data_IF_510014987028
#
_entry.id   IF_510014987028
#
_cell.length_a   1.000
_cell.length_b   1.000
_cell.length_c   1.000
_cell.angle_alpha   90.00
_cell.angle_beta   90.00
_cell.angle_gamma   90.00
#
_symmetry.space_group_name_H-M   'P 1'
#
loop_
_entity.id
_entity.type
_entity.pdbx_description
1 polymer ?
#
# COMPACT_ATOMS: atom_id res chain seq x y z
N UNK A 1 5.71 -11.77 7.23
CA UNK A 1 7.14 -11.58 6.55
C UNK A 1 7.08 -13.35 5.83
N UNK A 2 6.47 -14.52 6.48
CA UNK A 2 6.90 -15.62 5.52
C UNK A 2 5.66 -15.85 4.60
N UNK A 3 4.63 -15.40 4.74
CA UNK A 3 3.56 -15.76 3.56
C UNK A 3 3.99 -14.40 2.62
N UNK A 4 4.77 -13.63 3.00
CA UNK A 4 4.62 -12.32 1.53
C UNK A 4 5.79 -13.41 0.63
N UNK A 5 7.10 -13.81 1.26
CA UNK A 5 7.92 -14.54 0.23
C UNK A 5 7.28 -15.83 -0.20
N UNK A 6 6.32 -16.38 0.10
CA UNK A 6 5.72 -17.91 -0.67
C UNK A 6 4.92 -17.18 -1.61
N UNK A 7 4.15 -16.07 -1.63
CA UNK A 7 3.55 -15.52 -2.42
C UNK A 7 4.20 -14.77 -3.45
N UNK A 8 5.20 -14.43 -3.51
CA UNK A 8 6.23 -13.72 -3.91
C UNK A 8 7.17 -14.66 -5.26
N UNK A 9 7.19 -15.80 -4.00
CA UNK A 9 7.81 -17.01 -4.86
C UNK A 9 7.16 -18.28 -5.80
N UNK A 10 5.70 -17.76 -5.83
CA UNK A 10 4.27 -18.25 -6.48
C UNK A 10 4.52 -17.71 -7.71
N UNK A 11 4.65 -16.20 -8.17
CA UNK A 11 4.38 -15.18 -8.58
C UNK A 11 5.81 -15.76 -10.09
N UNK A 12 7.19 -15.48 -8.95
CA UNK A 12 8.06 -15.81 -9.78
C UNK A 12 8.34 -17.34 -10.70
N UNK A 13 7.83 -17.93 -10.54
CA UNK A 13 7.74 -19.27 -10.73
C UNK A 13 6.61 -19.36 -11.80
N UNK A 14 5.38 -18.86 -11.73
CA UNK A 14 4.39 -18.64 -12.67
C UNK A 14 4.73 -18.23 -14.15
N UNK A 15 5.29 -16.94 -13.43
CA UNK A 15 5.78 -15.76 -14.57
C UNK A 15 6.89 -16.83 -15.49
N UNK A 16 7.31 -17.83 -15.10
CA UNK A 16 8.46 -18.46 -15.96
C UNK A 16 7.79 -19.47 -16.60
N UNK A 17 6.41 -19.70 -16.09
CA UNK A 17 5.85 -20.86 -16.91
C UNK A 17 5.23 -20.20 -18.04
N UNK A 18 4.30 -18.93 -17.33
CA UNK A 18 3.98 -17.98 -18.75
C UNK A 18 4.66 -17.56 -19.91
N UNK A 19 6.35 -17.17 -19.80
CA UNK A 19 7.08 -16.62 -20.72
C UNK A 19 7.80 -18.09 -21.53
N UNK A 20 7.77 -19.66 -20.64
CA UNK A 20 7.74 -20.48 -21.50
C UNK A 20 6.72 -21.10 -22.57
N UNK A 21 5.80 -20.58 -22.28
CA UNK A 21 4.50 -20.63 -22.52
C UNK A 21 4.16 -19.73 -24.22
N UNK A 22 4.75 -18.59 -23.70
CA UNK A 22 4.71 -17.41 -24.84
C UNK A 22 5.90 -17.37 -25.57
N UNK A 23 6.83 -17.74 -25.35
CA UNK A 23 7.85 -18.31 -25.94
C UNK A 23 7.81 -19.40 -26.89
N UNK A 24 7.20 -20.35 -26.74
CA UNK A 24 6.53 -21.51 -27.99
C UNK A 24 5.49 -20.86 -28.40
N UNK A 25 4.85 -19.85 -28.22
CA UNK A 25 3.80 -19.52 -29.41
C UNK A 25 4.45 -18.66 -29.77
N UNK A 26 5.08 -18.06 -29.39
CA UNK A 26 5.99 -16.73 -30.57
C UNK A 26 6.92 -17.22 -31.67
N UNK A 27 7.42 -18.64 -31.02
CA UNK A 27 8.16 -20.25 -31.84
C UNK A 27 7.44 -20.06 -33.03
N UNK A 28 5.69 -20.28 -32.84
CA UNK A 28 5.41 -20.86 -33.78
C UNK A 28 4.21 -19.85 -34.78
N UNK A 29 4.52 -18.58 -34.07
CA UNK A 29 3.91 -17.48 -35.05
C UNK A 29 4.82 -16.93 -35.84
N UNK A 30 4.51 -16.03 -36.49
CA UNK A 30 5.60 -14.97 -37.84
C UNK A 30 6.00 -13.91 -36.72
N UNK A 31 6.34 -13.90 -35.64
CA UNK A 31 6.50 -12.88 -34.81
C UNK A 31 8.15 -13.15 -34.40
N UNK A 32 8.88 -12.56 -35.05
CA UNK A 32 10.75 -12.53 -34.81
C UNK A 32 10.80 -11.65 -33.82
N UNK A 33 10.49 -12.11 -32.43
CA UNK A 33 11.12 -11.04 -31.50
C UNK A 33 12.26 -12.27 -30.87
N UNK A 34 13.62 -11.51 -30.56
CA UNK A 34 14.32 -12.37 -29.70
C UNK A 34 14.38 -12.79 -28.51
N UNK A 35 14.94 -14.29 -28.16
CA UNK A 35 14.53 -14.72 -27.10
C UNK A 35 14.80 -13.91 -25.93
N UNK A 36 16.41 -13.18 -26.00
CA UNK A 36 16.90 -11.95 -24.91
C UNK A 36 16.04 -11.45 -24.79
N UNK A 37 15.36 -10.40 -25.13
CA UNK A 37 14.42 -9.20 -25.93
C UNK A 37 13.45 -9.57 -24.86
N UNK A 38 12.41 -10.82 -25.24
CA UNK A 38 11.19 -11.42 -24.28
C UNK A 38 11.74 -11.52 -23.27
N UNK A 39 13.08 -11.83 -22.53
CA UNK A 39 13.87 -12.41 -21.50
C UNK A 39 13.87 -10.77 -20.77
N UNK A 40 14.41 -9.90 -21.11
CA UNK A 40 14.63 -8.70 -20.54
C UNK A 40 12.85 -7.70 -20.63
N UNK A 41 12.42 -7.92 -21.43
CA UNK A 41 10.88 -7.30 -21.30
C UNK A 41 10.48 -8.10 -19.94
N UNK A 42 10.56 -9.28 -19.38
CA UNK A 42 9.24 -10.16 -18.52
C UNK A 42 10.33 -9.84 -17.30
N UNK A 43 11.86 -9.83 -17.16
CA UNK A 43 12.76 -8.99 -15.81
C UNK A 43 12.21 -7.79 -15.90
N UNK A 44 11.97 -6.98 -16.43
CA UNK A 44 11.49 -5.74 -16.04
C UNK A 44 10.25 -5.75 -15.76
N UNK A 45 9.38 -6.50 -15.96
CA UNK A 45 7.48 -6.57 -15.71
C UNK A 45 7.82 -7.13 -13.72
N UNK A 46 8.67 -8.27 -13.91
CA UNK A 46 8.80 -8.67 -12.85
C UNK A 46 9.55 -7.63 -11.72
N UNK A 47 10.42 -6.97 -11.56
CA UNK A 47 11.14 -6.11 -11.39
C UNK A 47 10.12 -4.72 -10.43
N UNK A 48 9.18 -4.23 -11.81
CA UNK A 48 8.30 -3.46 -11.59
C UNK A 48 7.00 -3.93 -10.26
N UNK A 49 6.72 -4.73 -10.37
CA UNK A 49 5.67 -5.63 -10.17
C UNK A 49 6.33 -5.89 -8.37
N UNK A 50 7.53 -6.62 -8.23
CA UNK A 50 8.19 -6.78 -6.76
C UNK A 50 7.78 -5.49 -6.37
N UNK A 51 8.63 -4.05 -6.74
CA UNK A 51 8.77 -3.18 -6.00
C UNK A 51 7.33 -2.29 -5.63
N UNK A 52 6.39 -2.53 -7.11
CA UNK A 52 5.28 -2.36 -6.53
C UNK A 52 4.53 -2.66 -5.32
N UNK A 53 4.83 -3.88 -4.83
CA UNK A 53 4.64 -4.65 -3.74
C UNK A 53 5.03 -4.22 -2.12
N UNK A 54 6.56 -4.25 -2.88
CA UNK A 54 7.32 -3.70 -1.54
C UNK A 54 6.68 -2.38 -0.90
N UNK A 55 6.55 -1.50 -1.65
CA UNK A 55 6.02 -0.40 -1.81
C UNK A 55 4.78 0.13 -1.37
N UNK A 56 3.86 -0.80 -1.34
CA UNK A 56 2.21 -0.90 -1.02
C UNK A 56 2.48 -1.85 0.56
N UNK A 57 3.28 -2.51 1.38
CA UNK A 57 3.63 -3.01 2.21
C UNK A 57 4.00 -2.20 2.88
N UNK A 58 5.06 -1.18 2.25
CA UNK A 58 5.50 -0.33 3.34
C UNK A 58 4.80 0.96 4.10
N UNK A 59 4.07 1.00 3.11
CA UNK A 59 2.79 2.36 3.16
C UNK A 59 2.04 2.01 3.66
N UNK A 60 1.54 0.45 4.07
CA UNK A 60 0.54 0.04 5.26
C UNK A 60 1.04 -0.41 6.18
N UNK A 61 2.57 -0.78 6.56
CA UNK A 61 2.87 -0.97 7.96
C UNK A 61 3.37 0.58 8.21
N UNK A 62 3.43 1.74 7.41
CA UNK A 62 3.70 3.13 8.11
C UNK A 62 2.24 3.49 8.24
N UNK A 63 1.18 3.28 7.71
CA UNK A 63 -0.47 3.47 8.10
C UNK A 63 -0.59 3.12 9.60
N UNK A 64 -0.58 2.29 9.62
CA UNK A 64 -0.65 1.40 10.70
C UNK A 64 0.20 1.74 11.85
N UNK A 65 1.08 1.94 11.97
CA UNK A 65 2.24 2.77 12.71
C UNK A 65 1.59 4.44 13.17
N UNK A 66 1.18 5.03 12.03
CA UNK A 66 0.77 6.54 11.96
C UNK A 66 -0.87 6.32 13.27
N UNK A 67 -1.78 5.74 12.42
CA UNK A 67 -2.90 5.31 13.18
C UNK A 67 -2.47 4.50 14.77
N UNK A 68 -1.37 3.74 15.19
CA UNK A 68 -1.75 3.57 16.56
C UNK A 68 -1.25 4.74 17.40
N UNK A 69 -0.05 5.39 16.75
CA UNK A 69 -0.13 6.57 17.33
C UNK A 69 -0.89 7.52 17.58
N UNK A 70 -1.56 8.10 16.87
CA UNK A 70 -2.36 8.89 16.33
C UNK A 70 -3.85 8.66 17.98
N UNK A 71 -4.35 7.30 17.98
CA UNK A 71 -4.88 6.35 19.23
C UNK A 71 -4.42 6.88 20.25
N UNK A 72 -3.18 6.50 20.48
CA UNK A 72 -2.68 6.83 21.66
C UNK A 72 -2.53 8.30 22.20
N UNK A 73 -2.15 9.16 21.30
CA UNK A 73 -2.45 10.45 21.40
C UNK A 73 -3.63 10.96 21.74
N UNK A 74 -4.46 10.64 21.01
CA UNK A 74 -6.08 10.79 21.16
C UNK A 74 -6.88 10.18 23.01
N UNK A 75 -6.17 9.36 23.04
CA UNK A 75 -6.49 8.34 24.86
C UNK A 75 -5.55 9.33 25.99
N UNK A 76 -4.94 9.74 25.57
CA UNK A 76 -3.92 10.45 26.54
C UNK A 76 -3.94 12.25 26.29
N UNK A 77 -4.73 12.61 25.61
CA UNK A 77 -5.34 13.95 25.81
C UNK A 77 -5.98 14.69 27.10
N UNK A 78 -4.83 14.83 28.17
CA UNK A 78 -6.32 15.02 28.98
C UNK A 78 -6.18 16.78 29.11
N UNK A 79 -5.65 17.91 28.93
CA UNK A 79 -5.46 18.82 28.19
C UNK A 79 -6.10 19.67 27.14
N UNK A 80 -6.62 20.45 27.21
CA UNK A 80 -7.61 21.47 25.93
C UNK A 80 -6.25 21.44 24.99
N UNK A 81 -4.97 21.91 25.17
CA UNK A 81 -4.07 21.88 24.39
C UNK A 81 -3.34 20.49 23.41
N UNK A 82 -3.62 19.54 24.32
CA UNK A 82 -3.68 18.33 24.25
C UNK A 82 -4.78 17.65 23.29
N UNK A 83 -5.81 17.99 23.26
CA UNK A 83 -7.07 17.77 23.01
C UNK A 83 -7.07 17.97 21.00
N UNK A 84 -6.67 19.46 22.00
CA UNK A 84 -6.52 20.79 20.32
C UNK A 84 -5.28 19.96 19.27
N UNK A 85 -4.42 19.72 19.78
CA UNK A 85 -3.14 18.84 18.96
C UNK A 85 -3.99 17.41 18.42
N UNK A 86 -4.20 16.44 18.83
CA UNK A 86 -4.87 15.16 18.54
C UNK A 86 -5.81 15.55 17.74
N UNK A 87 -6.63 16.35 17.39
CA UNK A 87 -7.90 16.69 16.52
C UNK A 87 -6.98 17.05 15.38
N UNK A 88 -6.21 18.06 15.31
CA UNK A 88 -5.43 18.61 14.09
C UNK A 88 -4.31 17.39 13.76
N UNK A 89 -4.10 16.45 14.27
CA UNK A 89 -3.65 15.53 13.74
C UNK A 89 -4.43 14.38 13.08
N UNK A 90 -5.67 14.43 14.03
CA UNK A 90 -6.68 13.58 13.69
C UNK A 90 -7.29 13.86 11.71
N UNK A 91 -7.44 15.38 11.72
CA UNK A 91 -8.14 15.73 10.42
C UNK A 91 -6.72 16.00 9.66
N UNK A 92 -5.62 15.97 9.64
CA UNK A 92 -4.03 16.34 8.83
C UNK A 92 -3.79 14.45 8.17
N UNK A 93 -4.35 13.20 9.22
CA UNK A 93 -3.96 12.14 8.71
C UNK A 93 -5.18 11.89 7.69
N UNK A 94 -6.32 12.59 7.89
CA UNK A 94 -7.65 11.85 7.04
C UNK A 94 -7.54 12.39 6.26
N UNK A 95 -7.43 14.07 5.81
CA UNK A 95 -6.58 14.49 4.83
C UNK A 95 -6.14 13.41 4.03
N UNK A 96 -4.73 13.03 4.67
CA UNK A 96 -3.53 12.36 3.45
C UNK A 96 -4.09 11.12 3.23
N UNK A 97 -5.12 10.33 4.52
CA UNK A 97 -5.27 9.03 3.61
C UNK A 97 -6.47 8.69 2.56
N UNK A 98 -7.40 9.82 2.49
CA UNK A 98 -8.59 10.07 1.87
C UNK A 98 -7.84 10.86 0.37
N UNK A 99 -6.79 11.66 0.58
CA UNK A 99 -6.56 11.78 -1.12
C UNK A 99 -5.79 10.75 -2.10
N UNK A 100 -5.05 9.60 -1.39
CA UNK A 100 -4.11 8.77 -2.22
C UNK A 100 -5.18 7.65 -2.38
N UNK A 101 -4.88 6.96 -3.90
CA UNK A 101 -5.20 5.56 -4.27
C UNK A 101 -4.79 4.76 -3.22
N UNK A 102 -2.94 4.85 -3.04
CA UNK A 102 -3.00 4.14 -2.26
C UNK A 102 -1.98 4.66 -0.88
N UNK A 103 -2.47 4.78 0.39
CA UNK A 103 -2.35 5.41 1.31
C UNK A 103 -1.87 3.94 2.40
N UNK A 104 -2.54 3.04 2.71
CA UNK A 104 -2.42 1.92 3.44
C UNK A 104 -3.32 1.60 4.66
N UNK A 105 -3.66 2.53 4.92
CA UNK A 105 -5.39 3.17 6.15
C UNK A 105 -6.72 2.16 5.58
N UNK A 106 -6.70 1.45 6.64
CA UNK A 106 -8.00 0.97 6.16
C UNK A 106 -9.27 1.75 6.19
N UNK A 107 -10.06 1.26 5.73
CA UNK A 107 -11.86 1.84 6.06
C UNK A 107 -12.62 2.28 7.18
N UNK A 108 -12.24 1.33 8.19
CA UNK A 108 -12.69 0.68 9.65
C UNK A 108 -11.68 2.21 10.24
N UNK A 109 -10.07 1.73 10.03
CA UNK A 109 -9.38 2.80 10.86
C UNK A 109 -9.43 4.38 10.83
N UNK A 110 -9.71 4.97 8.93
CA UNK A 110 -10.27 6.01 8.94
C UNK A 110 -11.87 6.25 9.43
N UNK A 111 -12.93 5.66 9.68
CA UNK A 111 -14.51 5.85 10.07
C UNK A 111 -14.07 6.00 11.67
N UNK A 112 -13.41 5.46 12.26
CA UNK A 112 -12.90 5.53 13.52
C UNK A 112 -12.37 7.24 13.83
N UNK A 113 -11.42 7.13 13.19
CA UNK A 113 -10.69 8.52 13.20
C UNK A 113 -11.64 9.74 12.70
N UNK A 114 -12.45 9.46 11.80
CA UNK A 114 -13.57 10.60 11.42
C UNK A 114 -14.84 10.68 12.38
N UNK A 115 -15.05 9.63 13.36
CA UNK A 115 -15.94 9.95 14.16
C UNK A 115 -15.33 10.78 15.21
N UNK A 116 -14.45 10.52 15.68
CA UNK A 116 -13.47 11.45 16.70
C UNK A 116 -13.12 12.74 16.15
N UNK A 117 -12.71 12.71 14.39
CA UNK A 117 -12.70 14.66 14.36
C UNK A 117 -14.62 14.99 14.28
N UNK A 118 -15.47 14.25 13.72
CA UNK A 118 -17.04 14.94 13.63
C UNK A 118 -17.31 15.17 15.53
N UNK A 119 -17.07 14.46 16.21
CA UNK A 119 -17.53 14.73 17.57
C UNK A 119 -16.92 16.01 18.13
N UNK A 120 -15.57 16.11 17.58
CA UNK A 120 -14.59 17.66 18.04
C UNK A 120 -14.95 18.97 17.23
N UNK A 121 -15.72 18.57 15.92
CA UNK A 121 -15.42 19.85 14.88
C UNK A 121 -16.09 20.93 15.30
N UNK A 122 -17.09 20.80 15.86
CA UNK A 122 -17.73 21.73 16.60
C UNK A 122 -17.32 22.78 17.95
N UNK A 123 -15.79 21.85 18.63
CA UNK A 123 -16.10 22.16 20.03
C UNK A 123 -14.70 23.06 19.28
N UNK A 124 -13.67 22.74 18.08
CA UNK A 124 -12.25 23.58 18.56
C UNK A 124 -12.76 24.69 16.61
N UNK A 125 -14.11 24.48 15.93
CA UNK A 125 -14.05 25.28 15.19
C UNK A 125 -14.78 27.09 15.59
#
# INVERSE_FOLDING_TARGET
MVVLLSVVLIICILSVIILYILYFKILHSNLKVSFPILLFIVIGILLAVTYSIVLIDNKKDTAILEYETLIVQINTAETYDDCELAYNNAVYWLDKTNGHLIDGATKEQRNEIEKFVDYYNDYFK
#
